data_IF_453353425225
#
_entry.id   IF_453353425225
#
_cell.length_a   1.000
_cell.length_b   1.000
_cell.length_c   1.000
_cell.angle_alpha   90.00
_cell.angle_beta   90.00
_cell.angle_gamma   90.00
#
_symmetry.space_group_name_H-M   'P 1'
#
loop_
_entity.id
_entity.type
_entity.pdbx_description
1 polymer ?
#
# COMPACT_ATOMS: atom_id res chain seq x y z
N UNK A 1 11.10 4.76 18.44
CA UNK A 1 11.64 5.26 17.13
C UNK A 1 10.18 4.94 16.52
N UNK A 2 9.22 5.99 16.00
CA UNK A 2 8.45 5.47 15.65
C UNK A 2 7.53 4.70 14.22
N UNK A 3 6.60 4.54 14.32
CA UNK A 3 5.98 3.46 13.27
C UNK A 3 5.58 4.81 12.06
N UNK A 4 6.08 5.49 11.80
CA UNK A 4 5.43 6.93 11.47
C UNK A 4 5.02 6.82 9.42
N UNK A 5 5.43 5.47 9.07
CA UNK A 5 5.63 5.77 7.42
C UNK A 5 3.68 4.72 7.53
N UNK A 6 4.02 3.75 9.01
CA UNK A 6 2.09 3.25 8.79
C UNK A 6 1.21 3.92 9.51
N UNK A 7 1.44 4.54 10.31
CA UNK A 7 0.39 6.04 10.73
C UNK A 7 -0.05 7.02 9.55
N UNK A 8 1.05 6.82 8.42
CA UNK A 8 1.17 8.24 7.62
C UNK A 8 0.03 7.25 6.25
N UNK A 9 0.52 5.66 6.11
CA UNK A 9 -0.83 5.30 5.55
C UNK A 9 -1.84 5.01 6.11
N UNK A 10 -2.36 4.45 7.27
CA UNK A 10 -3.13 4.60 8.24
C UNK A 10 -4.23 5.79 7.71
N UNK A 11 -3.26 7.17 8.29
CA UNK A 11 -4.38 8.45 8.27
C UNK A 11 -4.50 8.78 6.60
N UNK A 12 -3.75 8.28 5.94
CA UNK A 12 -4.40 8.59 3.92
C UNK A 12 -5.77 7.76 3.76
N UNK A 13 -5.58 5.99 4.51
CA UNK A 13 -6.59 5.49 4.16
C UNK A 13 -7.57 5.88 5.18
N UNK A 14 -8.02 6.02 6.28
CA UNK A 14 -9.11 6.46 6.97
C UNK A 14 -9.48 7.77 7.10
N UNK A 15 -9.14 8.60 5.75
CA UNK A 15 -8.98 9.78 5.60
C UNK A 15 -10.77 10.29 5.16
N UNK A 16 -11.82 10.99 5.90
CA UNK A 16 -12.99 11.07 5.90
C UNK A 16 -13.58 11.42 4.15
N UNK A 17 -12.43 11.81 3.49
CA UNK A 17 -12.88 12.40 2.14
C UNK A 17 -12.51 10.94 1.18
N UNK A 18 -11.97 9.93 1.54
CA UNK A 18 -11.60 8.72 0.70
C UNK A 18 -12.93 7.91 0.06
N UNK A 19 -12.91 7.98 -1.27
CA UNK A 19 -14.05 8.01 -2.04
C UNK A 19 -13.74 6.76 -2.99
N UNK A 20 -12.72 6.12 -2.93
CA UNK A 20 -11.82 5.54 -3.86
C UNK A 20 -10.48 4.68 -3.09
N UNK A 21 -10.54 3.31 -3.00
CA UNK A 21 -9.25 2.29 -2.90
C UNK A 21 -9.40 1.17 -3.63
N UNK A 22 -7.77 0.92 -4.01
CA UNK A 22 -7.50 -0.53 -4.60
C UNK A 22 -6.19 -0.65 -3.99
N UNK A 23 -6.02 -1.88 -4.42
CA UNK A 23 -4.56 -2.45 -3.59
C UNK A 23 -4.07 -3.73 -4.80
N UNK A 24 -3.04 -3.33 -5.41
CA UNK A 24 -2.11 -4.53 -6.39
C UNK A 24 -1.28 -5.32 -5.91
N UNK A 25 -1.19 -5.98 -4.77
CA UNK A 25 -0.92 -6.87 -4.46
C UNK A 25 -2.04 -8.02 -2.88
N UNK A 26 -1.33 -9.50 -3.41
CA UNK A 26 -1.80 -10.40 -1.80
C UNK A 26 -0.95 -10.57 -0.70
N UNK A 27 -1.13 -9.98 -0.10
CA UNK A 27 -0.30 -10.54 1.21
C UNK A 27 0.06 -11.39 1.63
N UNK A 28 -0.84 -12.35 1.27
CA UNK A 28 -0.24 -14.06 1.81
C UNK A 28 0.96 -14.32 1.42
N UNK A 29 0.86 -13.71 0.15
CA UNK A 29 2.13 -14.13 -1.01
C UNK A 29 3.19 -13.04 -0.81
N UNK A 30 3.38 -12.21 -0.09
CA UNK A 30 4.35 -11.25 0.54
C UNK A 30 5.67 -11.79 1.48
N UNK A 31 4.48 -12.29 2.45
CA UNK A 31 5.41 -13.06 3.43
C UNK A 31 6.49 -14.28 3.12
N UNK A 32 5.73 -14.87 2.10
CA UNK A 32 6.51 -16.54 1.30
C UNK A 32 8.09 -15.76 0.31
N UNK A 33 7.38 -14.53 -0.31
CA UNK A 33 8.53 -14.00 -0.84
C UNK A 33 9.85 -13.20 -0.16
N UNK A 34 9.44 -12.69 0.77
CA UNK A 34 9.68 -12.16 2.16
C UNK A 34 11.16 -13.18 2.72
N UNK A 35 10.19 -14.33 2.82
CA UNK A 35 11.27 -15.52 3.77
C UNK A 35 12.37 -16.03 2.37
N UNK A 36 12.13 -16.06 1.47
CA UNK A 36 12.99 -16.18 0.33
C UNK A 36 13.99 -15.67 -0.21
N UNK A 37 13.60 -14.73 -0.42
CA UNK A 37 14.56 -13.21 -0.89
C UNK A 37 14.87 -11.92 -0.18
N UNK A 38 14.16 -12.67 1.04
CA UNK A 38 14.60 -11.16 1.77
C UNK A 38 14.25 -9.31 1.65
N UNK A 39 13.21 -9.73 0.31
CA UNK A 39 12.63 -8.35 -0.02
C UNK A 39 11.41 -8.63 -0.30
N UNK A 40 10.26 -7.62 -0.12
CA UNK A 40 9.25 -7.95 -0.42
C UNK A 40 8.15 -6.21 -0.75
N UNK A 41 7.14 -6.30 -1.20
CA UNK A 41 6.48 -4.76 -1.21
C UNK A 41 4.96 -4.49 -1.67
N UNK A 42 4.29 -3.67 -1.18
CA UNK A 42 2.91 -3.72 -1.53
C UNK A 42 2.76 -2.44 -2.18
N UNK A 43 1.36 -2.32 -3.06
CA UNK A 43 1.21 -0.93 -3.42
C UNK A 43 -0.16 -0.73 -3.26
N UNK A 44 -0.59 0.47 -3.06
CA UNK A 44 -1.90 1.01 -2.50
C UNK A 44 -2.65 2.39 -3.57
N UNK A 45 -3.79 2.46 -3.94
CA UNK A 45 -3.98 3.61 -4.66
C UNK A 45 -4.94 4.04 -3.74
N UNK A 46 -5.32 5.23 -3.01
CA UNK A 46 -6.24 5.78 -2.42
C UNK A 46 -6.99 6.93 -3.08
N UNK A 47 -8.16 7.18 -3.49
CA UNK A 47 -8.87 7.74 -4.46
C UNK A 47 -9.56 8.74 -3.04
N UNK A 48 -9.27 10.13 -3.36
CA UNK A 48 -9.63 11.47 -1.99
C UNK A 48 -10.59 12.44 -3.30
N UNK A 49 -11.94 12.35 -2.97
CA UNK A 49 -12.35 13.61 -2.54
C UNK A 49 -12.21 15.15 -2.33
N UNK A 50 -11.19 16.17 -2.73
CA UNK A 50 -10.52 17.39 -2.62
C UNK A 50 -11.20 18.42 -2.91
N UNK A 51 -11.83 19.19 -2.60
CA UNK A 51 -12.55 20.44 -3.12
C UNK A 51 -13.36 20.10 -4.04
N UNK A 52 -14.56 19.02 -3.96
CA UNK A 52 -15.06 18.95 -5.13
C UNK A 52 -14.38 17.85 -6.34
N UNK A 53 -13.18 18.06 -6.28
CA UNK A 53 -12.11 17.13 -7.47
C UNK A 53 -11.65 15.65 -7.16
N UNK A 54 -11.86 14.75 -7.75
CA UNK A 54 -11.00 13.28 -7.08
C UNK A 54 -9.33 13.87 -7.57
N UNK A 55 -8.76 12.86 -6.17
CA UNK A 55 -7.47 12.84 -6.59
C UNK A 55 -6.71 11.30 -6.38
N UNK A 56 -5.85 11.09 -6.88
CA UNK A 56 -4.96 9.68 -6.58
C UNK A 56 -4.13 9.94 -6.02
N UNK A 57 -3.90 9.33 -4.90
CA UNK A 57 -2.77 8.98 -4.30
C UNK A 57 -2.07 7.74 -4.33
N UNK A 58 -1.18 7.46 -4.96
CA UNK A 58 -0.28 5.88 -5.19
C UNK A 58 0.63 6.16 -4.28
N UNK A 59 0.67 4.81 -3.24
CA UNK A 59 1.40 4.34 -1.83
C UNK A 59 1.71 2.95 -2.80
N UNK A 60 3.42 3.39 -3.10
CA UNK A 60 4.45 1.61 -2.93
C UNK A 60 5.10 1.64 -1.62
N UNK A 61 5.15 1.00 -1.11
CA UNK A 61 6.01 0.23 0.12
C UNK A 61 6.81 -0.73 -0.24
N UNK A 62 8.30 -0.35 0.00
CA UNK A 62 9.46 -1.56 -0.41
C UNK A 62 10.15 -2.01 0.80
N UNK A 63 10.03 -3.52 1.26
CA UNK A 63 11.16 -3.77 2.42
C UNK A 63 11.85 -4.58 1.76
N UNK A 64 13.31 -4.58 2.87
CA UNK A 64 14.38 -5.14 2.64
C UNK A 64 15.44 -5.65 3.79
N UNK A 65 15.38 -6.93 3.58
CA UNK A 65 16.34 -7.59 4.79
C UNK A 65 18.01 -7.14 4.44
N UNK A 66 18.32 -6.40 6.24
CA UNK A 66 19.90 -6.59 5.91
C UNK A 66 20.35 -7.62 6.13
N UNK A 67 20.83 -8.49 5.56
CA UNK A 67 21.48 -9.60 5.78
C UNK A 67 22.82 -9.50 5.61
N UNK A 68 23.92 -9.59 6.63
CA UNK A 68 25.16 -10.14 5.85
C UNK A 68 26.06 -11.57 5.16
N UNK A 69 26.07 -11.32 3.86
CA UNK A 69 26.58 -12.98 3.05
C UNK A 69 25.53 -13.19 1.67
N UNK A 70 25.99 -13.84 1.46
CA UNK A 70 25.88 -14.35 -0.02
C UNK A 70 24.77 -15.36 0.18
N UNK A 71 24.58 -15.78 1.36
CA UNK A 71 23.72 -17.33 1.24
C UNK A 71 22.89 -17.17 2.90
N UNK A 72 21.76 -16.83 2.69
CA UNK A 72 21.21 -16.65 4.07
C UNK A 72 19.73 -17.75 4.05
N UNK A 73 20.18 -18.09 5.27
CA UNK A 73 19.30 -19.51 5.16
C UNK A 73 17.33 -18.80 5.70
N UNK A 74 17.58 -18.24 6.56
CA UNK A 74 16.13 -17.53 7.15
C UNK A 74 16.54 -15.48 7.38
N UNK A 75 15.61 -15.05 6.44
CA UNK A 75 15.51 -13.41 6.42
C UNK A 75 14.96 -13.12 7.47
N UNK A 76 13.93 -13.64 7.93
CA UNK A 76 12.46 -13.26 9.18
C UNK A 76 13.59 -12.64 10.36
N UNK A 77 14.82 -13.30 10.43
CA UNK A 77 15.38 -13.02 12.00
C UNK A 77 16.28 -11.58 11.48
N UNK A 78 16.65 -10.67 10.32
CA UNK A 78 17.26 -10.29 10.32
C UNK A 78 16.35 -8.10 9.96
N UNK A 79 17.40 -7.33 10.92
CA UNK A 79 16.41 -6.02 10.67
C UNK A 79 16.74 -5.86 9.16
N UNK A 80 15.83 -4.51 8.97
CA UNK A 80 15.86 -4.03 7.33
C UNK A 80 15.61 -3.11 7.47
N UNK A 81 15.42 -2.58 6.20
CA UNK A 81 14.56 -0.83 5.32
C UNK A 81 13.27 -1.26 5.04
N UNK A 82 12.45 0.12 5.03
CA UNK A 82 11.51 0.41 4.54
C UNK A 82 11.51 1.68 3.67
N UNK A 83 11.44 1.41 2.24
CA UNK A 83 11.24 2.38 0.84
C UNK A 83 9.80 2.72 1.19
N UNK A 84 9.53 4.06 1.19
CA UNK A 84 7.89 4.35 0.98
C UNK A 84 8.32 5.53 0.31
N UNK A 85 7.38 5.27 -1.22
CA UNK A 85 7.03 6.51 -1.87
C UNK A 85 5.26 6.93 -2.18
N UNK A 86 5.23 7.96 -2.25
CA UNK A 86 3.93 8.53 -2.50
C UNK A 86 3.92 9.28 -3.27
N UNK A 87 3.30 8.88 -4.53
CA UNK A 87 3.07 9.72 -5.56
C UNK A 87 1.58 10.65 -5.56
N UNK A 88 1.51 11.68 -5.96
CA UNK A 88 0.33 12.48 -5.86
C UNK A 88 -0.19 13.30 -7.34
N UNK A 89 -1.15 12.77 -7.72
CA UNK A 89 -1.46 13.41 -9.18
C UNK A 89 -1.59 15.04 -8.85
N UNK A 90 -1.30 15.54 -9.41
CA UNK A 90 -1.64 17.09 -9.75
C UNK A 90 -1.76 17.70 -10.92
N UNK A 91 -2.52 18.91 -10.93
CA UNK A 91 -2.86 19.35 -12.01
C UNK A 91 -1.62 19.96 -12.89
N UNK A 92 -1.36 19.31 -13.79
CA UNK A 92 0.11 19.86 -14.27
C UNK A 92 1.36 18.55 -14.12
N UNK A 93 1.27 17.51 -13.78
CA UNK A 93 2.22 16.63 -13.65
C UNK A 93 1.65 15.77 -11.98
N UNK A 94 3.18 14.98 -11.24
CA UNK A 94 2.90 13.74 -10.33
C UNK A 94 4.48 14.63 -9.38
N UNK A 95 3.59 14.63 -8.10
CA UNK A 95 4.53 14.85 -7.20
C UNK A 95 4.80 13.79 -6.41
N UNK A 96 6.01 13.65 -6.24
CA UNK A 96 6.86 11.86 -5.86
C UNK A 96 7.29 12.02 -4.46
N UNK A 97 7.04 11.87 -2.72
CA UNK A 97 7.57 12.01 -1.73
C UNK A 97 8.29 10.31 -1.54
N UNK A 98 9.41 10.84 -1.13
CA UNK A 98 10.15 9.06 -0.45
C UNK A 98 10.92 9.42 0.69
N UNK A 99 10.32 8.75 1.73
CA UNK A 99 10.49 8.45 2.88
C UNK A 99 11.28 6.96 3.60
N UNK A 100 12.16 6.43 3.88
CA UNK A 100 12.62 6.20 4.57
C UNK A 100 12.57 5.33 6.18
N UNK A 101 12.55 4.26 6.44
CA UNK A 101 12.59 3.54 8.13
C UNK A 101 12.82 2.52 8.09
N UNK A 102 12.83 1.83 9.02
CA UNK A 102 13.67 0.71 9.67
C UNK A 102 13.08 -0.43 10.27
N UNK A 103 13.13 -1.77 10.24
CA UNK A 103 12.25 -2.70 11.01
C UNK A 103 13.06 -3.43 11.89
N UNK A 104 12.76 -3.83 12.97
CA UNK A 104 13.66 -4.86 13.84
C UNK A 104 14.11 -6.02 13.51
N UNK A 105 13.13 -6.88 12.93
CA UNK A 105 12.76 -7.95 12.44
C UNK A 105 11.74 -8.24 11.60
N UNK A 106 11.38 -9.71 10.95
CA UNK A 106 10.12 -10.05 10.09
C UNK A 106 8.57 -10.15 11.05
N UNK A 107 8.67 -10.30 12.24
CA UNK A 107 7.74 -9.95 13.24
C UNK A 107 7.29 -8.43 13.53
N UNK A 108 7.89 -7.22 13.66
CA UNK A 108 7.54 -6.01 13.36
C UNK A 108 7.54 -5.54 12.11
N UNK A 109 7.86 -6.07 10.93
CA UNK A 109 7.72 -5.61 9.45
C UNK A 109 6.75 -6.03 9.26
N UNK A 110 5.56 -7.61 9.94
CA UNK A 110 4.44 -8.02 8.86
C UNK A 110 3.67 -7.24 10.15
N UNK A 111 3.74 -6.92 11.30
CA UNK A 111 2.68 -6.60 12.44
C UNK A 111 2.14 -5.02 11.63
N UNK A 112 3.16 -4.27 11.04
CA UNK A 112 2.63 -3.16 10.71
C UNK A 112 2.21 -3.29 9.47
N UNK A 113 2.38 -4.05 8.61
CA UNK A 113 1.66 -4.27 7.29
C UNK A 113 0.00 -4.95 7.71
N UNK A 114 -0.24 -5.78 8.68
CA UNK A 114 -1.40 -6.16 9.18
C UNK A 114 -2.17 -5.27 9.28
N UNK A 115 -1.10 -4.08 10.53
CA UNK A 115 -2.29 -3.14 10.82
C UNK A 115 -2.71 -2.45 9.90
N UNK A 116 -1.94 -1.93 8.46
CA UNK A 116 -2.41 -1.61 6.93
C UNK A 116 -3.73 -2.22 6.46
N UNK A 117 -3.26 -3.62 6.47
CA UNK A 117 -4.23 -4.64 5.78
C UNK A 117 -5.26 -4.23 6.10
N UNK A 118 -5.75 -4.56 7.63
CA UNK A 118 -6.96 -4.31 8.47
C UNK A 118 -7.53 -2.90 8.77
N UNK A 119 -6.82 -1.99 8.23
CA UNK A 119 -7.49 -0.50 7.67
C UNK A 119 -7.81 -0.57 6.51
N UNK A 120 -7.17 -0.80 5.46
CA UNK A 120 -7.67 -1.01 4.24
C UNK A 120 -9.13 -1.87 3.56
N UNK A 121 -9.17 -3.11 4.70
CA UNK A 121 -10.88 -3.65 4.39
C UNK A 121 -11.21 -3.19 5.06
N UNK A 122 -11.49 -2.93 5.92
CA UNK A 122 -12.58 -2.12 6.82
C UNK A 122 -12.74 -0.99 6.17
N UNK A 123 -11.98 -0.43 5.67
CA UNK A 123 -12.19 1.06 4.65
C UNK A 123 -12.90 0.53 3.32
N UNK A 124 -12.48 -0.39 2.87
CA UNK A 124 -12.99 -1.16 1.45
C UNK A 124 -14.24 -1.68 1.68
N UNK A 125 -14.30 -2.20 2.93
CA UNK A 125 -15.68 -2.95 2.91
C UNK A 125 -17.38 -1.87 3.01
N UNK A 126 -16.72 -0.80 4.10
CA UNK A 126 -17.48 0.20 4.12
C UNK A 126 -17.61 0.68 2.73
N UNK A 127 -16.59 1.34 2.06
CA UNK A 127 -17.39 2.10 0.98
C UNK A 127 -17.87 1.01 -0.45
N UNK A 128 -17.75 -0.58 -0.22
CA UNK A 128 -18.36 -0.96 -0.70
C UNK A 128 -20.07 -1.48 -0.74
N UNK A 129 -20.20 -1.32 0.98
CA UNK A 129 -21.53 -1.25 1.11
C UNK A 129 -22.22 0.57 0.74
N UNK A 130 -21.90 1.64 0.83
CA UNK A 130 -22.08 2.93 0.55
C UNK A 130 -22.11 2.70 -1.39
N UNK A 131 -21.48 1.69 -1.90
CA UNK A 131 -21.39 2.23 -3.66
C UNK A 131 -22.31 0.88 -4.15
N UNK A 132 -23.13 0.63 -3.52
CA UNK A 132 -24.17 -1.31 -4.15
C UNK A 132 -24.15 -1.69 -5.81
N UNK A 133 -24.30 0.42 -6.64
CA UNK A 133 -24.87 0.14 -7.71
C UNK A 133 -23.62 0.75 -8.51
N UNK A 134 -22.40 1.08 -8.40
CA UNK A 134 -21.61 1.45 -9.56
C UNK A 134 -20.11 0.80 -9.03
N UNK A 135 -20.18 -0.58 -9.90
CA UNK A 135 -19.49 -1.26 -9.42
C UNK A 135 -18.70 -1.38 -11.33
N UNK A 136 -18.00 -0.72 -11.27
CA UNK A 136 -17.37 -0.37 -12.62
C UNK A 136 -16.39 -1.90 -12.55
N UNK A 137 -16.44 -2.89 -13.70
CA UNK A 137 -15.73 -4.39 -13.32
C UNK A 137 -13.78 -3.62 -13.68
N UNK A 138 -12.80 -4.19 -12.74
CA UNK A 138 -11.61 -4.21 -12.73
C UNK A 138 -11.15 -4.99 -13.55
N UNK A 139 -10.22 -4.32 -14.51
CA UNK A 139 -9.14 -5.14 -14.75
C UNK A 139 -8.20 -6.12 -14.50
N UNK A 140 -7.95 -7.45 -15.26
CA UNK A 140 -7.37 -8.34 -14.28
C UNK A 140 -6.29 -8.41 -13.48
N UNK A 141 -5.62 -7.64 -13.11
CA UNK A 141 -4.21 -7.15 -12.53
C UNK A 141 -4.61 -5.98 -10.94
N UNK A 142 -5.60 -6.20 -10.65
CA UNK A 142 -6.32 -5.83 -9.21
C UNK A 142 -6.79 -6.71 -8.59
N UNK A 143 -6.47 -7.10 -7.66
CA UNK A 143 -6.81 -7.64 -6.61
C UNK A 143 -7.90 -7.38 -5.70
N UNK A 144 -8.09 -5.93 -5.15
CA UNK A 144 -9.50 -5.55 -4.84
C UNK A 144 -9.58 -3.73 -5.38
N UNK A 145 -10.51 -3.62 -5.63
CA UNK A 145 -11.01 -2.07 -6.22
C UNK A 145 -12.69 -2.03 -5.58
N UNK A 146 -12.44 -0.56 -5.17
CA UNK A 146 -13.62 -0.42 -5.02
C UNK A 146 -13.71 1.52 -4.95
N UNK A 147 -14.96 2.08 -5.87
CA UNK A 147 -15.16 3.20 -6.05
C UNK A 147 -14.26 4.02 -6.94
N UNK A 148 -13.20 3.68 -7.84
CA UNK A 148 -12.10 4.02 -9.04
C UNK A 148 -13.06 4.53 -10.01
N UNK A 149 -13.14 4.68 -11.04
CA UNK A 149 -12.94 5.68 -12.76
C UNK A 149 -12.32 4.44 -13.42
N UNK A 150 -12.30 4.12 -14.15
CA UNK A 150 -11.66 3.53 -15.07
C UNK A 150 -10.23 4.18 -15.74
N UNK A 151 -10.65 5.46 -15.96
CA UNK A 151 -9.00 6.48 -16.03
C UNK A 151 -8.59 6.70 -15.10
N UNK A 152 -8.89 6.25 -13.48
CA UNK A 152 -7.72 6.17 -12.39
C UNK A 152 -7.05 5.08 -12.52
N UNK A 153 -7.42 3.86 -13.09
CA UNK A 153 -6.85 2.43 -13.20
C UNK A 153 -5.39 3.06 -13.92
N UNK A 154 -4.36 3.33 -13.48
CA UNK A 154 -2.99 3.70 -14.08
C UNK A 154 -2.50 2.38 -13.63
N UNK A 155 -1.82 1.15 -14.71
CA UNK A 155 -1.39 0.12 -15.07
C UNK A 155 -0.01 0.75 -15.39
N UNK A 156 0.92 0.71 -14.72
CA UNK A 156 1.88 0.80 -14.59
C UNK A 156 3.10 -0.07 -14.91
N UNK A 157 3.43 -0.18 -16.18
CA UNK A 157 4.56 -1.59 -16.62
C UNK A 157 5.48 -2.04 -16.02
#
# INVERSE_FOLDING_TARGET
>A
MGDLITEEIISLIESHDVVGLATHRHYPRERIIYSRFGRCGFAIDVVKMEKGSRRTYSVLVEAEAEAAGDHVEDFLRFPGKIRYFLSVDERGGKTIKVKNDTYKDASDLFSRVERVRQVFYRVYHSLKQKHREEITKVGEEIFHAVGLTADELHLGV
#
